data_IF_664234813817
#
_entry.id   IF_664234813817
#
_cell.length_a   1.000
_cell.length_b   1.000
_cell.length_c   1.000
_cell.angle_alpha   90.00
_cell.angle_beta   90.00
_cell.angle_gamma   90.00
#
_symmetry.space_group_name_H-M   'P 1'
#
loop_
_entity.id
_entity.type
_entity.pdbx_description
1 polymer ?
#
# COMPACT_ATOMS: atom_id res chain seq x y z
N UNK A 1 28.68 -2.91 35.25
CA UNK A 1 27.56 -3.29 34.99
C UNK A 1 27.37 -2.45 33.33
N UNK A 2 27.05 -3.42 32.83
CA UNK A 2 26.59 -2.77 31.18
C UNK A 2 24.84 -2.31 30.94
N UNK A 3 25.06 -1.17 31.12
CA UNK A 3 23.49 -0.18 30.69
C UNK A 3 23.73 -0.96 28.93
N UNK A 4 22.71 -1.79 28.69
CA UNK A 4 22.35 -2.06 26.92
C UNK A 4 21.60 -1.16 26.78
N UNK A 5 22.61 -0.72 25.72
CA UNK A 5 22.32 0.32 24.55
C UNK A 5 20.63 -0.21 23.97
N UNK A 6 19.42 -0.36 24.00
CA UNK A 6 18.15 -0.64 23.65
C UNK A 6 18.50 0.07 22.68
N UNK A 7 18.94 -0.87 21.32
CA UNK A 7 19.08 -0.46 19.97
C UNK A 7 17.61 -0.25 19.39
N UNK A 8 17.09 0.91 19.14
CA UNK A 8 15.91 1.31 18.28
C UNK A 8 16.10 0.13 17.39
N UNK A 9 14.44 -0.82 17.66
CA UNK A 9 14.66 -1.59 16.47
C UNK A 9 14.15 -0.51 15.44
N UNK A 10 15.24 -0.82 14.59
CA UNK A 10 14.59 -0.33 13.05
C UNK A 10 14.07 -1.01 13.08
N UNK A 11 12.73 -0.36 12.73
CA UNK A 11 11.38 -0.99 11.99
C UNK A 11 11.77 -0.54 10.84
N UNK A 12 12.42 -0.98 9.92
CA UNK A 12 12.54 -0.86 8.23
C UNK A 12 11.40 -0.55 8.01
N UNK A 13 11.27 0.51 7.30
CA UNK A 13 9.98 0.87 6.46
C UNK A 13 9.51 -0.10 5.22
N UNK A 14 9.23 -0.72 5.37
CA UNK A 14 9.21 -1.83 4.03
C UNK A 14 8.11 -1.50 3.40
N UNK A 15 8.11 -1.20 2.16
CA UNK A 15 7.20 -1.19 1.42
C UNK A 15 6.90 -2.33 0.28
N UNK A 16 5.58 -2.85 0.15
CA UNK A 16 5.40 -3.88 -0.76
C UNK A 16 5.04 -3.55 -1.87
N UNK A 17 6.20 -3.58 -3.16
CA UNK A 17 5.99 -2.93 -4.57
C UNK A 17 4.88 -3.37 -5.08
N UNK A 18 3.91 -4.18 -4.90
CA UNK A 18 2.72 -5.19 -5.55
C UNK A 18 3.46 -6.08 -6.61
N UNK A 19 4.69 -5.82 -7.18
CA UNK A 19 5.02 -6.44 -8.31
C UNK A 19 5.34 -8.18 -8.08
N UNK A 20 4.94 -9.19 -8.46
CA UNK A 20 4.75 -10.53 -8.30
C UNK A 20 6.21 -10.68 -8.16
N UNK A 21 7.24 -9.92 -8.34
CA UNK A 21 8.88 -10.46 -8.28
C UNK A 21 10.02 -9.51 -7.35
N UNK A 22 9.43 -8.50 -7.24
CA UNK A 22 10.22 -7.54 -6.59
C UNK A 22 10.11 -7.32 -4.84
N UNK A 23 8.84 -7.68 -4.32
CA UNK A 23 8.77 -8.11 -3.10
C UNK A 23 8.25 -6.30 -2.44
N UNK A 24 9.34 -6.55 -1.24
CA UNK A 24 9.03 -5.51 -0.48
C UNK A 24 10.14 -4.87 -0.86
N UNK A 25 10.43 -3.05 -0.77
CA UNK A 25 11.61 -2.31 -0.42
C UNK A 25 11.44 -0.81 0.53
N UNK A 26 12.99 -0.21 0.49
CA UNK A 26 12.68 1.08 0.96
C UNK A 26 12.09 2.36 0.14
N UNK A 27 10.72 3.24 0.91
CA UNK A 27 10.25 4.44 0.04
C UNK A 27 11.38 5.43 0.58
N UNK A 28 12.05 5.62 -0.91
CA UNK A 28 13.00 6.91 -0.72
C UNK A 28 12.55 8.08 -1.95
N UNK A 29 11.57 8.26 -2.50
CA UNK A 29 10.67 9.32 -2.49
C UNK A 29 9.04 9.15 -2.52
N UNK A 30 8.20 10.40 -2.07
CA UNK A 30 6.85 10.15 -1.48
C UNK A 30 6.60 12.00 -2.17
N UNK A 31 5.56 11.87 -3.09
CA UNK A 31 4.50 12.86 -3.54
C UNK A 31 3.53 12.87 -3.05
N UNK A 32 3.29 13.94 -2.36
CA UNK A 32 0.90 14.27 -2.86
C UNK A 32 0.90 15.17 -3.61
N UNK A 33 0.24 14.35 -4.24
CA UNK A 33 -0.23 15.07 -5.79
C UNK A 33 -1.82 15.88 -5.42
N UNK A 34 -2.71 15.35 -4.74
CA UNK A 34 -3.50 16.04 -4.50
C UNK A 34 -4.01 17.42 -3.11
N UNK A 35 -2.41 17.74 -3.09
CA UNK A 35 -2.43 18.57 -2.11
C UNK A 35 -2.93 19.97 -2.03
N UNK A 36 -3.07 20.63 -3.65
CA UNK A 36 -4.14 22.06 -3.34
C UNK A 36 -5.67 21.17 -4.48
N UNK A 37 -6.25 21.39 -4.44
CA UNK A 37 -7.44 21.21 -4.96
C UNK A 37 -7.55 21.23 -6.35
N UNK A 38 -7.17 21.26 -7.16
CA UNK A 38 -7.33 21.03 -8.64
C UNK A 38 -6.63 20.40 -9.44
N UNK A 39 -5.50 19.22 -8.92
CA UNK A 39 -4.84 18.30 -9.62
C UNK A 39 -6.13 16.94 -10.04
N UNK A 40 -7.27 16.53 -9.35
CA UNK A 40 -7.96 15.69 -10.15
C UNK A 40 -7.46 14.67 -10.20
N UNK A 41 -6.47 13.80 -9.38
CA UNK A 41 -5.78 12.48 -9.70
C UNK A 41 -6.35 11.76 -9.21
N UNK A 42 -6.95 10.62 -9.70
CA UNK A 42 -7.14 9.53 -9.40
C UNK A 42 -6.35 8.48 -8.67
N UNK A 43 -5.24 9.28 -7.67
CA UNK A 43 -4.20 8.71 -6.68
C UNK A 43 -3.66 10.19 -5.77
N UNK A 44 -3.57 10.04 -4.25
CA UNK A 44 -3.11 10.89 -3.41
C UNK A 44 -1.83 10.93 -3.61
N UNK A 45 -1.00 9.84 -3.69
CA UNK A 45 0.53 9.77 -3.66
C UNK A 45 0.80 9.10 -4.61
N UNK A 46 2.32 9.43 -5.04
CA UNK A 46 3.40 8.88 -5.78
C UNK A 46 4.32 8.68 -5.20
N UNK A 47 4.63 6.72 -5.12
CA UNK A 47 6.23 6.66 -3.96
C UNK A 47 7.23 6.01 -5.27
N UNK A 48 8.47 6.23 -4.73
CA UNK A 48 9.42 5.09 -5.34
C UNK A 48 9.78 4.40 -4.34
N UNK A 49 10.83 3.43 -4.70
CA UNK A 49 11.02 2.36 -3.57
C UNK A 49 11.94 1.77 -4.44
N UNK A 50 13.20 1.57 -3.30
CA UNK A 50 14.20 0.72 -3.55
C UNK A 50 13.95 -0.58 -3.05
N UNK A 51 14.39 -1.59 -4.26
CA UNK A 51 14.79 -3.14 -3.61
C UNK A 51 15.82 -3.18 -3.68
N UNK A 52 16.42 -3.90 -2.59
CA UNK A 52 17.71 -4.86 -2.72
C UNK A 52 17.30 -6.40 -3.16
N UNK A 53 18.19 -6.35 -4.13
CA UNK A 53 17.83 -8.00 -4.96
C UNK A 53 19.38 -8.90 -4.93
N UNK A 54 19.33 -9.95 -4.41
CA UNK A 54 20.41 -10.89 -4.29
C UNK A 54 21.22 -11.40 -5.61
N UNK A 55 22.08 -11.32 -5.79
CA UNK A 55 23.47 -11.95 -6.38
C UNK A 55 22.55 -12.91 -7.58
N UNK A 56 22.17 -13.60 -6.56
CA UNK A 56 21.90 -15.39 -7.37
C UNK A 56 20.96 -15.23 -7.85
N UNK A 57 20.18 -14.46 -8.07
CA UNK A 57 18.70 -14.28 -8.81
C UNK A 57 18.76 -12.91 -10.00
N UNK A 58 19.89 -12.27 -9.70
CA UNK A 58 19.67 -10.90 -10.50
C UNK A 58 19.67 -11.02 -12.34
N UNK A 59 20.51 -12.28 -12.77
CA UNK A 59 20.33 -11.89 -13.98
C UNK A 59 18.85 -12.55 -14.27
N UNK A 60 18.27 -13.79 -13.61
CA UNK A 60 16.90 -14.06 -14.20
C UNK A 60 16.26 -12.85 -13.79
N UNK A 61 15.95 -12.18 -12.91
CA UNK A 61 15.68 -11.00 -12.62
C UNK A 61 15.52 -10.03 -13.56
N UNK A 62 16.29 -9.29 -13.78
CA UNK A 62 16.71 -8.44 -15.17
C UNK A 62 15.84 -9.02 -15.93
N UNK A 63 16.10 -10.14 -16.45
CA UNK A 63 15.45 -11.02 -17.46
C UNK A 63 13.71 -10.95 -18.24
N UNK A 64 13.08 -11.24 -16.26
CA UNK A 64 11.90 -11.08 -16.12
C UNK A 64 11.37 -9.96 -15.96
N UNK A 65 12.18 -8.82 -15.82
CA UNK A 65 11.82 -6.92 -15.66
C UNK A 65 12.00 -6.52 -16.68
N UNK A 66 12.54 -7.07 -18.14
CA UNK A 66 12.74 -6.13 -19.64
C UNK A 66 11.81 -5.14 -19.39
N UNK A 67 10.71 -5.46 -19.50
CA UNK A 67 9.46 -4.28 -20.23
C UNK A 67 9.64 -3.59 -18.93
N UNK A 68 9.23 -3.66 -17.37
CA UNK A 68 9.86 -2.75 -16.86
C UNK A 68 10.88 -1.83 -16.43
N UNK A 69 11.81 -2.52 -17.20
CA UNK A 69 13.52 -1.43 -17.43
C UNK A 69 13.02 -0.75 -18.35
N UNK A 70 12.45 -1.27 -19.73
CA UNK A 70 12.31 -0.25 -20.96
C UNK A 70 11.41 0.32 -20.87
N UNK A 71 10.39 0.53 -20.09
CA UNK A 71 9.42 1.45 -19.49
C UNK A 71 9.81 2.67 -18.64
N UNK A 72 11.38 2.36 -17.92
CA UNK A 72 12.00 3.15 -16.83
C UNK A 72 11.23 2.63 -15.45
N UNK A 73 9.73 2.22 -15.34
CA UNK A 73 9.28 1.79 -14.20
C UNK A 73 10.21 1.14 -13.32
N UNK A 74 11.09 0.25 -14.12
CA UNK A 74 12.23 -0.21 -12.66
C UNK A 74 13.84 0.23 -13.41
N UNK A 75 14.43 0.85 -12.54
CA UNK A 75 16.09 1.22 -12.93
C UNK A 75 17.16 0.82 -12.11
N UNK A 76 17.99 0.45 -12.74
CA UNK A 76 19.41 -0.12 -12.09
C UNK A 76 19.89 0.94 -11.39
N UNK A 77 19.87 1.07 -10.17
CA UNK A 77 20.36 1.71 -9.46
C UNK A 77 22.49 1.11 -9.39
N UNK A 78 22.47 0.02 -8.96
CA UNK A 78 23.72 -0.50 -9.02
C UNK A 78 23.06 -2.48 -9.18
N UNK A 79 24.52 -2.79 -10.09
CA UNK A 79 24.94 -4.36 -10.21
C UNK A 79 25.12 -4.87 -9.13
N UNK A 80 25.19 -6.35 -8.93
CA UNK A 80 25.77 -7.20 -7.90
C UNK A 80 27.14 -7.16 -8.40
N UNK A 81 27.77 -6.66 -7.08
CA UNK A 81 29.64 -7.03 -7.66
C UNK A 81 30.01 -8.73 -7.58
N UNK A 82 30.88 -9.05 -8.42
CA UNK A 82 30.76 -10.79 -8.81
C UNK A 82 32.13 -10.58 -8.33
N UNK A 83 33.18 -10.07 -7.43
CA UNK A 83 34.24 -10.27 -7.29
C UNK A 83 34.47 -10.37 -5.76
N UNK A 84 35.42 -11.36 -5.13
CA UNK A 84 35.82 -12.02 -3.96
C UNK A 84 35.71 -10.70 -2.70
N UNK A 85 35.22 -11.85 -1.56
CA UNK A 85 36.02 -11.56 -0.10
C UNK A 85 36.18 -9.83 0.45
N UNK A 86 34.88 -9.34 0.52
CA UNK A 86 34.72 -8.23 1.09
C UNK A 86 33.43 -8.37 1.77
N UNK A 87 33.39 -7.70 3.18
CA UNK A 87 32.29 -7.73 4.24
C UNK A 87 31.18 -7.01 3.29
N UNK A 88 30.95 -6.03 2.69
CA UNK A 88 29.92 -5.41 1.54
C UNK A 88 28.99 -6.18 1.19
N UNK A 89 27.70 -5.42 1.15
CA UNK A 89 26.64 -5.91 0.27
C UNK A 89 27.12 -6.56 -1.04
N UNK A 90 26.70 -7.83 -0.97
CA UNK A 90 26.64 -8.14 -2.62
C UNK A 90 25.47 -8.36 -3.33
N UNK A 91 24.67 -7.19 -2.83
CA UNK A 91 22.74 -7.37 -3.77
C UNK A 91 23.46 -5.96 -4.67
N UNK A 92 21.98 -6.25 -5.41
CA UNK A 92 21.74 -5.32 -6.63
C UNK A 92 20.80 -4.17 -6.11
N UNK A 93 20.64 -3.24 -6.55
CA UNK A 93 19.69 -2.31 -6.03
C UNK A 93 18.98 -1.91 -7.05
N UNK A 94 17.32 -1.78 -7.14
CA UNK A 94 17.07 -1.52 -7.84
C UNK A 94 15.79 -0.04 -7.41
N UNK A 95 16.02 0.63 -8.43
CA UNK A 95 14.81 2.03 -8.22
C UNK A 95 13.45 1.32 -9.00
N UNK A 96 12.15 1.77 -8.36
CA UNK A 96 11.19 1.50 -8.59
C UNK A 96 10.18 2.00 -8.54
N UNK A 97 8.92 2.51 -9.33
CA UNK A 97 8.01 3.77 -9.72
C UNK A 97 7.61 4.43 -10.84
N UNK A 98 6.92 5.05 -10.71
CA UNK A 98 6.11 5.79 -9.24
C UNK A 98 4.98 4.60 -9.16
N UNK A 99 4.71 4.21 -7.57
CA UNK A 99 3.56 3.60 -7.33
C UNK A 99 2.97 4.20 -7.07
N UNK A 100 1.70 4.40 -7.39
CA UNK A 100 0.42 5.44 -7.35
C UNK A 100 -0.41 4.61 -6.16
N UNK A 101 -0.49 5.72 -4.68
CA UNK A 101 -1.36 4.84 -3.90
C UNK A 101 -2.77 6.19 -3.94
N UNK A 102 -3.95 5.70 -3.18
CA UNK A 102 -5.08 6.15 -3.09
C UNK A 102 -5.50 6.06 -1.62
N UNK A 103 -5.82 7.12 -1.31
CA UNK A 103 -6.32 6.97 0.17
C UNK A 103 -7.57 7.25 0.65
N UNK A 104 -8.50 6.13 1.21
CA UNK A 104 -9.61 6.00 1.39
C UNK A 104 -10.15 5.92 3.21
N UNK A 105 -10.88 7.04 3.75
CA UNK A 105 -11.01 7.18 4.67
C UNK A 105 -12.38 6.66 5.24
N UNK A 106 -12.73 5.55 5.52
CA UNK A 106 -13.50 5.42 6.33
C UNK A 106 -14.02 4.92 8.27
N UNK A 107 -15.07 5.13 8.59
CA UNK A 107 -15.33 4.93 9.96
C UNK A 107 -15.89 3.31 10.06
N UNK A 108 -15.27 3.02 11.25
CA UNK A 108 -15.80 1.34 11.36
C UNK A 108 -17.03 1.73 12.07
N UNK A 109 -18.32 1.05 11.04
CA UNK A 109 -19.33 0.70 11.87
C UNK A 109 -20.10 -0.40 12.23
N UNK A 110 -18.97 -1.28 12.95
CA UNK A 110 -19.07 -2.40 13.64
C UNK A 110 -20.12 -2.34 15.15
N UNK A 111 -19.68 -0.86 15.14
CA UNK A 111 -20.30 -0.55 17.15
C UNK A 111 -21.50 0.22 16.70
N UNK A 112 -22.02 1.23 15.50
CA UNK A 112 -23.15 1.71 15.92
C UNK A 112 -24.29 0.56 16.32
N UNK A 113 -24.81 1.69 17.50
CA UNK A 113 -25.56 0.58 18.70
C UNK A 113 -27.10 0.24 17.97
N UNK A 114 -27.50 -0.99 16.90
CA UNK A 114 -28.62 -1.48 16.57
C UNK A 114 -28.52 -2.49 17.82
N UNK A 115 -29.60 -2.29 18.68
CA UNK A 115 -29.92 -3.07 19.88
C UNK A 115 -30.70 -4.30 19.21
N UNK A 116 -31.05 -4.25 18.48
CA UNK A 116 -32.47 -4.45 17.73
C UNK A 116 -31.96 -5.70 16.84
N UNK A 117 -30.56 -6.92 16.59
CA UNK A 117 -29.90 -7.40 15.68
C UNK A 117 -29.55 -8.26 16.77
N UNK A 118 -29.98 -9.02 17.36
CA UNK A 118 -29.23 -9.87 18.01
C UNK A 118 -29.66 -11.53 17.46
N UNK A 119 -29.60 -11.83 16.53
CA UNK A 119 -29.68 -13.14 15.27
C UNK A 119 -29.07 -13.11 14.45
N UNK A 120 -28.34 -11.95 13.81
CA UNK A 120 -27.84 -12.30 12.05
C UNK A 120 -26.23 -12.11 12.49
N UNK A 121 -26.21 -13.13 12.32
CA UNK A 121 -24.74 -13.48 11.34
C UNK A 121 -24.17 -12.56 10.41
N UNK A 122 -24.90 -11.37 10.71
CA UNK A 122 -24.00 -10.89 9.13
C UNK A 122 -22.97 -10.08 9.80
N UNK A 123 -22.08 -10.32 9.21
CA UNK A 123 -20.78 -9.55 9.22
C UNK A 123 -20.97 -7.80 8.21
N UNK A 124 -21.21 -7.20 8.90
CA UNK A 124 -21.61 -6.07 8.36
C UNK A 124 -20.45 -5.83 6.96
N UNK A 125 -20.99 -5.91 5.61
CA UNK A 125 -20.00 -5.21 4.81
C UNK A 125 -19.21 -4.16 4.80
N UNK A 126 -17.77 -3.69 4.88
CA UNK A 126 -16.81 -2.85 4.92
C UNK A 126 -17.25 -1.83 3.41
N UNK A 127 -17.78 -0.63 3.34
CA UNK A 127 -17.77 0.24 2.34
C UNK A 127 -17.27 1.08 1.93
N UNK A 128 -16.74 1.43 1.26
CA UNK A 128 -16.07 2.81 1.10
C UNK A 128 -16.29 2.95 -0.95
N UNK A 129 -16.17 4.31 -1.01
CA UNK A 129 -15.99 4.90 -2.55
C UNK A 129 -15.07 4.65 -2.99
N UNK A 130 -15.13 4.35 -4.49
CA UNK A 130 -13.88 4.36 -5.50
C UNK A 130 -14.87 4.25 -7.18
N UNK A 131 -13.59 5.62 -7.91
CA UNK A 131 -14.53 6.12 -8.69
C UNK A 131 -14.60 5.10 -9.85
N UNK A 132 -14.90 5.54 -10.62
CA UNK A 132 -14.34 5.08 -12.31
C UNK A 132 -12.91 5.46 -12.79
N UNK A 133 -13.09 6.36 -13.02
CA UNK A 133 -11.40 7.21 -12.90
C UNK A 133 -10.59 6.30 -12.23
N UNK A 134 -10.25 6.05 -10.90
CA UNK A 134 -9.59 5.50 -10.06
C UNK A 134 -9.69 3.64 -10.53
N UNK A 135 -10.51 3.51 -10.84
CA UNK A 135 -10.88 1.64 -11.37
C UNK A 135 -10.14 1.41 -12.82
N UNK A 136 -10.43 2.84 -13.79
CA UNK A 136 -9.83 2.56 -15.07
C UNK A 136 -8.38 2.67 -14.72
N UNK A 137 -7.48 4.11 -13.63
CA UNK A 137 -6.45 3.74 -13.49
C UNK A 137 -5.43 2.71 -12.86
N UNK A 138 -6.24 2.08 -12.06
CA UNK A 138 -6.04 1.00 -11.28
C UNK A 138 -6.15 -0.17 -12.26
N UNK A 139 -6.87 -0.57 -13.56
CA UNK A 139 -6.43 -0.87 -14.38
C UNK A 139 -4.93 -1.03 -15.31
N UNK A 140 -5.31 0.28 -15.90
CA UNK A 140 -3.88 0.29 -16.46
C UNK A 140 -2.87 0.95 -15.86
N UNK A 141 -2.17 0.44 -14.49
CA UNK A 141 -1.04 0.73 -13.93
C UNK A 141 -1.24 -0.70 -13.25
N UNK A 142 -1.42 -1.43 -12.63
CA UNK A 142 -2.16 -2.61 -12.53
C UNK A 142 -1.57 -2.71 -10.86
N UNK A 143 -0.28 -3.48 -10.70
CA UNK A 143 0.46 -4.06 -9.67
C UNK A 143 1.13 -2.51 -9.10
N UNK A 144 1.32 -1.13 -9.53
CA UNK A 144 1.52 -0.35 -9.47
C UNK A 144 0.54 0.93 -8.80
N UNK A 145 -0.99 0.26 -8.71
CA UNK A 145 -1.81 0.92 -8.16
C UNK A 145 -1.98 0.24 -6.68
N UNK A 146 -2.31 1.11 -5.91
CA UNK A 146 -2.18 0.42 -4.38
C UNK A 146 -3.37 1.36 -3.90
N UNK A 147 -3.96 1.04 -2.69
CA UNK A 147 -5.15 1.41 -2.12
C UNK A 147 -4.87 0.84 -0.48
N UNK A 148 -5.22 2.51 0.09
CA UNK A 148 -4.93 2.52 1.56
C UNK A 148 -6.11 3.02 2.17
N UNK A 149 -6.48 2.03 3.46
CA UNK A 149 -7.94 2.03 3.88
C UNK A 149 -7.34 2.42 5.37
N UNK A 150 -7.95 3.56 5.57
CA UNK A 150 -7.95 3.98 6.81
C UNK A 150 -9.29 4.20 7.63
N UNK A 151 -9.36 2.78 8.75
CA UNK A 151 -10.45 3.10 9.34
C UNK A 151 -10.35 3.28 10.70
N UNK A 152 -11.50 4.49 11.07
CA UNK A 152 -11.54 5.38 12.80
C UNK A 152 -12.73 4.48 12.89
N UNK A 153 -11.99 4.05 14.35
CA UNK A 153 -12.99 2.95 15.33
C UNK A 153 -13.85 5.00 15.90
N UNK A 154 -14.98 4.75 16.55
CA UNK A 154 -15.76 5.74 16.66
C UNK A 154 -16.20 5.14 18.27
N UNK A 155 -15.50 4.21 18.74
CA UNK A 155 -16.21 3.77 20.18
C UNK A 155 -16.27 4.79 20.81
N UNK A 156 -17.18 5.48 21.16
CA UNK A 156 -17.71 6.75 22.35
C UNK A 156 -17.26 5.57 23.88
N UNK A 157 -17.35 4.58 24.31
CA UNK A 157 -17.38 3.97 25.40
C UNK A 157 -15.59 3.84 25.95
N UNK A 158 -15.35 4.01 24.34
CA UNK A 158 -13.30 4.01 25.14
C UNK A 158 -12.77 5.58 25.34
N UNK A 159 -13.49 6.22 24.59
CA UNK A 159 -13.24 7.91 24.98
C UNK A 159 -13.51 8.25 26.02
N UNK A 160 -14.83 7.61 27.10
CA UNK A 160 -14.69 8.30 28.18
C UNK A 160 -14.20 7.73 29.57
N UNK A 161 -13.60 6.50 29.34
CA UNK A 161 -12.66 5.64 30.36
C UNK A 161 -11.65 5.74 30.36
N UNK A 162 -10.99 6.73 29.08
CA UNK A 162 -9.54 6.72 28.99
C UNK A 162 -9.98 8.52 28.79
N UNK A 163 -9.17 9.38 29.48
CA UNK A 163 -9.20 10.32 29.26
C UNK A 163 -7.48 10.81 28.27
N UNK A 164 -7.49 9.77 27.47
CA UNK A 164 -6.16 9.69 26.32
C UNK A 164 -6.61 10.00 24.72
N UNK A 165 -7.19 10.81 24.54
CA UNK A 165 -7.56 10.88 22.76
C UNK A 165 -6.60 10.09 21.94
N UNK A 166 -6.04 9.19 21.99
CA UNK A 166 -5.50 8.36 21.17
C UNK A 166 -5.90 7.20 20.43
N UNK A 167 -7.12 8.24 19.35
CA UNK A 167 -8.03 7.52 18.55
C UNK A 167 -6.79 7.01 17.37
N UNK A 168 -6.45 5.57 17.33
CA UNK A 168 -5.59 5.29 16.37
C UNK A 168 -6.52 4.91 15.40
N UNK A 169 -6.41 5.40 14.04
CA UNK A 169 -6.96 4.10 13.03
C UNK A 169 -6.45 2.76 12.78
N UNK A 170 -7.17 2.18 11.94
CA UNK A 170 -6.89 1.03 11.52
C UNK A 170 -6.25 1.23 10.08
N UNK A 171 -5.26 0.87 9.66
CA UNK A 171 -5.14 1.14 8.44
C UNK A 171 -4.46 -0.21 7.29
N UNK A 172 -5.60 -0.55 6.60
CA UNK A 172 -5.02 -1.82 5.81
C UNK A 172 -4.57 -1.41 4.21
N UNK A 173 -3.19 -1.94 4.22
CA UNK A 173 -2.87 -1.60 2.73
C UNK A 173 -3.44 -2.82 1.40
N UNK A 174 -3.44 -2.25 0.63
CA UNK A 174 -3.89 -3.09 -0.67
C UNK A 174 -2.74 -3.14 -2.03
N UNK A 175 -1.45 -3.91 -2.13
CA UNK A 175 -0.41 -3.34 -2.22
C UNK A 175 -0.91 -3.99 -4.22
N UNK A 176 -2.18 -4.29 -4.59
CA UNK A 176 -2.07 -4.34 -5.84
C UNK A 176 -3.87 -4.29 -5.78
N UNK A 177 -4.74 -3.09 -6.24
CA UNK A 177 -5.89 -3.02 -6.42
C UNK A 177 -6.61 -4.35 -7.33
N UNK A 178 -6.29 -3.96 -8.16
CA UNK A 178 -6.51 -4.57 -9.52
C UNK A 178 -6.21 -6.74 -9.24
N UNK A 179 -5.21 -6.60 -8.64
CA UNK A 179 -4.93 -8.24 -8.49
C UNK A 179 -5.59 -8.72 -7.71
N UNK A 180 -6.10 -7.78 -6.16
CA UNK A 180 -7.09 -7.79 -5.49
C UNK A 180 -9.11 -8.28 -6.24
N UNK A 181 -9.02 -7.18 -6.89
CA UNK A 181 -10.44 -7.26 -7.60
C UNK A 181 -10.34 -8.37 -8.36
N UNK A 182 -9.01 -8.89 -9.13
CA UNK A 182 -9.37 -10.32 -10.42
C UNK A 182 -9.54 -11.54 -9.65
N UNK A 183 -8.65 -11.84 -7.98
CA UNK A 183 -9.05 -13.13 -7.42
C UNK A 183 -10.22 -13.00 -6.60
N UNK A 184 -11.29 -13.91 -7.45
CA UNK A 184 -12.77 -13.91 -7.35
C UNK A 184 -12.99 -14.76 -6.23
N UNK A 185 -12.30 -13.98 -4.81
CA UNK A 185 -12.71 -14.11 -3.51
C UNK A 185 -12.38 -12.70 -3.18
N UNK A 186 -13.76 -12.08 -2.57
CA UNK A 186 -13.45 -10.90 -2.44
C UNK A 186 -14.75 -10.68 -1.23
N UNK A 187 -14.15 -10.31 -0.13
CA UNK A 187 -14.73 -9.46 1.12
C UNK A 187 -14.84 -7.91 1.00
N UNK A 188 -14.35 -7.94 0.12
CA UNK A 188 -14.75 -6.61 -0.68
C UNK A 188 -15.80 -6.56 -1.72
N UNK A 189 -16.69 -5.77 -1.20
CA UNK A 189 -17.73 -5.62 -2.16
C UNK A 189 -17.99 -4.27 -2.80
N UNK A 190 -17.92 -4.01 -4.17
CA UNK A 190 -17.72 -2.53 -4.92
C UNK A 190 -18.80 -2.16 -4.91
N UNK A 191 -19.50 -0.46 -4.55
CA UNK A 191 -20.55 -0.08 -4.88
C UNK A 191 -20.45 0.69 -5.92
N UNK A 192 -20.51 0.82 -7.05
CA UNK A 192 -20.60 2.29 -7.83
C UNK A 192 -21.71 2.79 -7.58
N UNK A 193 -21.79 3.47 -6.93
CA UNK A 193 -23.09 4.96 -7.44
C UNK A 193 -22.57 5.93 -8.26
N UNK A 194 -23.94 5.75 -9.71
CA UNK A 194 -23.94 6.63 -10.63
C UNK A 194 -24.67 7.67 -10.46
N UNK A 195 -24.64 8.67 -10.37
CA UNK A 195 -25.07 9.93 -10.57
C UNK A 195 -26.01 10.06 -11.54
N UNK A 196 -27.66 9.60 -11.69
CA UNK A 196 -28.40 9.74 -13.16
C UNK A 196 -28.38 11.10 -12.91
N UNK A 197 -27.84 12.33 -13.88
CA UNK A 197 -28.29 13.21 -14.74
C UNK A 197 -29.78 13.11 -14.66
N UNK A 198 -30.42 14.58 -14.45
CA UNK A 198 -31.83 14.76 -14.73
C UNK A 198 -32.01 14.92 -16.04
#
# INVERSE_FOLDING_TARGET
MHHGRDREKNDNFTFPTGHPLLGTGRIVKSVWCNRSGESCKPYDFKVHVEVECDSSRWEDLINNLSNELSENIVRIIRRPHIQQKSSTSNKGLLLVGPIFIEVKSTIDSRHSHDEDRRNSTSSRTDLFEISSHEILFATRYVWRYHLLRVIWNNDAKQAIDKMNLSITPQIIHVPSLTGVLQQNSMKLQMCIAMLHGK
#
